data_IF_342561805370
#
_entry.id   IF_342561805370
#
_cell.length_a   1.000
_cell.length_b   1.000
_cell.length_c   1.000
_cell.angle_alpha   90.00
_cell.angle_beta   90.00
_cell.angle_gamma   90.00
#
_symmetry.space_group_name_H-M   'P 1'
#
loop_
_entity.id
_entity.type
_entity.pdbx_description
1 polymer ?
#
# COMPACT_ATOMS: atom_id res chain seq x y z
N UNK A 1 13.54 56.79 22.49
CA UNK A 1 12.75 56.33 21.31
C UNK A 1 14.48 55.42 20.31
N UNK A 2 14.22 54.31 20.69
CA UNK A 2 14.95 53.18 20.37
C UNK A 2 14.49 52.37 19.25
N UNK A 3 14.91 52.35 17.95
CA UNK A 3 14.11 51.47 17.07
C UNK A 3 14.79 50.10 16.80
N UNK A 4 14.27 49.52 17.28
CA UNK A 4 14.43 47.72 16.84
C UNK A 4 14.67 47.57 15.82
N UNK A 5 15.50 46.50 15.07
CA UNK A 5 15.65 46.11 13.94
C UNK A 5 14.72 44.81 13.35
N UNK A 6 13.96 44.72 12.42
CA UNK A 6 13.36 43.97 11.87
C UNK A 6 14.13 42.80 11.52
N UNK A 7 13.91 41.70 12.38
CA UNK A 7 14.50 40.48 12.00
C UNK A 7 13.82 39.89 10.57
N UNK A 8 14.37 39.57 9.34
CA UNK A 8 13.49 39.07 8.45
C UNK A 8 14.00 36.96 8.31
N UNK A 9 12.52 36.76 9.00
CA UNK A 9 12.11 35.60 9.36
C UNK A 9 12.56 34.86 7.83
N UNK A 10 13.51 33.75 7.49
CA UNK A 10 13.70 32.71 6.46
C UNK A 10 12.71 32.24 6.00
N UNK A 11 11.93 32.40 4.59
CA UNK A 11 10.89 31.24 4.46
C UNK A 11 11.23 29.92 4.32
N UNK A 12 10.45 28.68 5.29
CA UNK A 12 11.01 27.58 5.28
C UNK A 12 10.54 26.57 4.33
N UNK A 13 10.55 27.12 2.62
CA UNK A 13 10.61 26.70 1.65
C UNK A 13 11.93 26.72 1.21
N UNK A 14 12.76 27.68 1.41
CA UNK A 14 14.47 28.22 1.18
C UNK A 14 15.05 26.79 1.84
N UNK A 15 15.07 26.64 3.11
CA UNK A 15 15.28 25.75 4.01
C UNK A 15 15.55 23.97 3.48
N UNK A 16 13.96 23.58 2.83
CA UNK A 16 13.69 22.31 2.66
C UNK A 16 14.53 22.08 1.19
N UNK A 17 14.43 23.65 0.47
CA UNK A 17 15.21 23.39 -0.86
C UNK A 17 17.16 22.86 -0.81
N UNK A 18 17.41 24.03 0.29
CA UNK A 18 18.66 23.83 0.38
C UNK A 18 19.15 22.43 1.23
N UNK A 19 18.53 21.64 1.68
CA UNK A 19 18.72 20.92 2.84
C UNK A 19 18.68 19.25 1.48
N UNK A 20 17.54 19.35 0.47
CA UNK A 20 17.81 18.40 -0.84
C UNK A 20 18.99 18.79 -1.47
N UNK A 21 19.67 19.73 -1.38
CA UNK A 21 20.59 20.24 -2.57
C UNK A 21 22.03 20.06 -1.48
N UNK A 22 22.09 19.95 -0.36
CA UNK A 22 23.24 19.38 0.26
C UNK A 22 23.39 17.93 0.33
N UNK A 23 21.65 17.38 0.99
CA UNK A 23 21.97 15.70 0.84
C UNK A 23 21.84 15.20 -0.69
N UNK A 24 22.18 15.70 -1.89
CA UNK A 24 22.25 15.04 -3.45
C UNK A 24 23.56 15.33 -3.68
N UNK A 25 24.51 16.42 -3.17
CA UNK A 25 25.79 17.21 -2.90
C UNK A 25 26.91 15.88 -1.86
N UNK A 26 26.39 15.46 -1.07
CA UNK A 26 26.77 13.75 -0.30
C UNK A 26 27.04 13.20 -0.89
N UNK A 27 25.67 12.94 -1.67
CA UNK A 27 25.52 11.37 -2.25
C UNK A 27 26.61 11.29 -3.21
N UNK A 28 26.79 12.36 -4.12
CA UNK A 28 27.88 12.74 -5.21
C UNK A 28 29.20 12.64 -4.82
N UNK A 29 29.53 13.03 -3.91
CA UNK A 29 31.01 13.11 -3.35
C UNK A 29 30.88 11.62 -2.67
N UNK A 30 30.25 10.66 -2.27
CA UNK A 30 30.74 9.50 -1.69
C UNK A 30 30.37 8.62 -3.24
N UNK A 31 29.56 8.92 -4.10
CA UNK A 31 30.02 8.02 -5.51
C UNK A 31 31.18 8.44 -6.23
N UNK A 32 31.15 9.88 -6.31
CA UNK A 32 32.89 10.15 -6.60
C UNK A 32 34.37 9.25 -5.71
N UNK A 33 34.34 9.37 -4.53
CA UNK A 33 35.20 8.70 -3.33
C UNK A 33 34.96 7.19 -3.65
N UNK A 34 33.91 6.50 -4.09
CA UNK A 34 33.73 5.35 -3.93
C UNK A 34 33.81 4.50 -5.29
N UNK A 35 33.96 5.23 -6.25
CA UNK A 35 33.89 4.67 -7.42
C UNK A 35 34.65 5.28 -8.61
N UNK A 36 35.89 6.59 -7.84
CA UNK A 36 37.06 6.61 -8.52
C UNK A 36 36.54 7.59 -9.82
N UNK A 37 35.25 7.71 -10.71
CA UNK A 37 34.55 8.40 -11.00
C UNK A 37 34.27 9.61 -10.76
N UNK A 38 33.87 11.03 -11.81
CA UNK A 38 33.53 11.79 -12.22
C UNK A 38 32.08 11.59 -12.64
N UNK A 39 30.73 11.75 -12.16
CA UNK A 39 29.76 11.47 -12.68
C UNK A 39 29.88 13.21 -14.27
N UNK A 40 29.92 12.61 -15.34
CA UNK A 40 29.60 14.35 -16.58
C UNK A 40 28.67 13.99 -17.02
N UNK A 41 27.70 15.35 -16.55
CA UNK A 41 26.68 15.72 -17.17
C UNK A 41 26.84 16.46 -19.03
N UNK A 42 26.23 15.85 -19.69
CA UNK A 42 25.90 16.57 -20.92
C UNK A 42 25.74 18.11 -20.96
N UNK A 43 26.41 18.60 -21.80
CA UNK A 43 25.69 20.19 -21.58
C UNK A 43 24.46 20.98 -22.52
N UNK A 44 24.31 19.27 -23.19
CA UNK A 44 22.56 19.65 -23.77
C UNK A 44 21.79 19.45 -22.00
N UNK A 45 22.13 18.55 -21.50
CA UNK A 45 21.10 18.02 -20.15
C UNK A 45 21.24 19.30 -19.10
N UNK A 46 22.50 20.13 -18.80
CA UNK A 46 22.46 21.26 -18.24
C UNK A 46 21.79 22.38 -18.56
N UNK A 47 21.35 22.58 -19.92
CA UNK A 47 20.97 23.60 -20.74
C UNK A 47 19.35 23.26 -20.49
N UNK A 48 18.87 22.16 -20.81
CA UNK A 48 17.74 21.22 -20.48
C UNK A 48 17.08 21.68 -19.02
N UNK A 49 17.85 21.90 -17.80
CA UNK A 49 17.79 22.00 -16.77
C UNK A 49 17.75 23.83 -16.50
N UNK A 50 18.67 24.78 -17.12
CA UNK A 50 18.32 25.87 -16.87
C UNK A 50 17.03 26.65 -17.41
N UNK A 51 16.49 25.70 -19.35
CA UNK A 51 15.06 26.55 -19.02
C UNK A 51 14.27 25.33 -18.60
N UNK A 52 14.20 24.73 -18.03
CA UNK A 52 13.03 23.86 -16.93
C UNK A 52 13.14 25.13 -16.09
N UNK A 53 14.04 25.84 -15.47
CA UNK A 53 13.71 26.73 -14.57
C UNK A 53 13.32 28.14 -14.56
N UNK A 54 12.85 28.24 -16.17
CA UNK A 54 12.34 29.73 -16.30
C UNK A 54 11.06 29.32 -17.25
N UNK A 55 10.20 28.36 -17.14
CA UNK A 55 9.03 28.05 -17.21
C UNK A 55 8.34 28.78 -15.71
N UNK A 56 7.34 30.08 -16.28
CA UNK A 56 6.27 30.65 -15.87
C UNK A 56 5.64 29.29 -15.05
N UNK A 57 5.48 29.07 -13.83
CA UNK A 57 4.78 28.10 -12.89
C UNK A 57 3.14 28.86 -13.46
N UNK A 58 2.47 28.62 -14.74
CA UNK A 58 1.05 28.87 -14.62
C UNK A 58 0.75 28.14 -13.45
N UNK A 59 -0.15 29.23 -12.76
CA UNK A 59 -1.03 28.15 -11.35
C UNK A 59 -1.56 26.99 -11.97
N UNK A 60 -1.33 25.47 -12.25
CA UNK A 60 -1.78 24.81 -12.22
C UNK A 60 -3.41 25.61 -11.36
N UNK A 61 -4.67 25.46 -12.29
CA UNK A 61 -5.52 25.29 -11.66
C UNK A 61 -5.73 24.35 -11.00
N UNK A 62 -5.81 24.48 -9.50
CA UNK A 62 -6.03 23.07 -8.65
C UNK A 62 -7.26 22.36 -9.57
N UNK A 63 -7.40 21.54 -9.86
CA UNK A 63 -8.23 20.31 -10.53
C UNK A 63 -9.24 20.49 -9.17
N UNK A 64 -10.40 20.74 -9.59
CA UNK A 64 -11.46 20.68 -8.40
C UNK A 64 -11.12 19.78 -7.60
N UNK A 65 -10.85 20.41 -6.04
CA UNK A 65 -10.64 19.05 -5.39
C UNK A 65 -12.30 18.46 -4.62
N UNK A 66 -12.02 17.60 -5.45
CA UNK A 66 -12.96 16.57 -5.78
C UNK A 66 -13.07 15.81 -4.49
N UNK A 67 -12.45 16.38 -3.69
CA UNK A 67 -11.97 16.01 -1.54
C UNK A 67 -13.17 16.37 -0.96
N UNK A 68 -14.34 16.93 -1.34
CA UNK A 68 -15.47 17.09 -0.71
C UNK A 68 -16.20 16.20 -0.78
N UNK A 69 -15.44 15.18 0.04
CA UNK A 69 -16.69 13.89 0.60
C UNK A 69 -17.42 14.09 1.16
N UNK A 70 -19.17 13.39 0.68
CA UNK A 70 -20.36 13.72 1.34
C UNK A 70 -20.43 13.45 3.11
N UNK A 71 -20.21 14.38 4.02
CA UNK A 71 -19.98 14.90 4.90
C UNK A 71 -20.57 13.09 5.92
N UNK A 72 -21.75 12.69 5.10
CA UNK A 72 -22.20 12.19 5.31
C UNK A 72 -21.34 10.33 5.42
N UNK A 73 -20.85 10.12 4.57
CA UNK A 73 -19.72 8.99 4.13
C UNK A 73 -18.62 9.26 4.92
N UNK A 74 -18.37 10.50 5.10
CA UNK A 74 -17.10 10.64 6.11
C UNK A 74 -17.42 10.18 7.81
N UNK A 75 -18.81 10.61 8.01
CA UNK A 75 -19.28 10.63 9.39
C UNK A 75 -19.72 8.75 9.53
N UNK A 76 -20.04 8.44 8.68
CA UNK A 76 -20.68 7.00 9.16
C UNK A 76 -19.31 5.83 9.21
N UNK A 77 -17.92 6.15 8.05
CA UNK A 77 -17.43 5.71 7.44
C UNK A 77 -16.60 5.94 9.00
N UNK A 78 -16.21 7.04 9.35
CA UNK A 78 -15.78 7.16 10.99
C UNK A 78 -16.23 6.11 12.08
N UNK A 79 -17.88 6.50 12.14
CA UNK A 79 -18.54 5.47 12.99
C UNK A 79 -18.40 4.42 12.28
N UNK A 80 -18.42 3.24 11.61
CA UNK A 80 -17.91 1.79 11.12
C UNK A 80 -15.99 1.62 11.82
N UNK A 81 -15.14 2.59 11.84
CA UNK A 81 -13.93 2.82 12.32
C UNK A 81 -13.95 2.57 13.71
N UNK A 82 -14.62 3.46 14.56
CA UNK A 82 -14.74 3.50 15.49
C UNK A 82 -15.53 2.42 16.68
N UNK A 83 -16.49 1.93 15.99
CA UNK A 83 -17.52 0.58 16.46
C UNK A 83 -16.24 -0.83 16.03
N UNK A 84 -15.41 -0.74 15.07
CA UNK A 84 -14.43 -1.81 14.99
C UNK A 84 -13.43 -1.82 15.92
N UNK A 85 -12.43 -0.39 15.81
CA UNK A 85 -11.75 -0.13 17.36
C UNK A 85 -12.33 -0.78 18.99
N UNK A 86 -13.32 -0.73 19.02
CA UNK A 86 -14.06 -0.93 20.14
C UNK A 86 -14.35 -2.56 20.07
N UNK A 87 -14.64 -3.57 19.34
CA UNK A 87 -14.53 -4.41 19.11
C UNK A 87 -14.20 -5.50 20.25
N UNK A 88 -14.88 -6.41 20.79
CA UNK A 88 -14.90 -7.42 21.71
C UNK A 88 -15.08 -8.67 21.49
N UNK A 89 -15.94 -9.49 20.00
CA UNK A 89 -16.31 -10.51 19.83
C UNK A 89 -15.96 -11.01 19.81
N UNK A 90 -13.95 -11.43 19.69
CA UNK A 90 -13.35 -12.28 19.98
C UNK A 90 -13.03 -12.29 21.11
N UNK A 91 -13.05 -12.66 22.52
CA UNK A 91 -12.50 -12.17 24.04
C UNK A 91 -11.08 -13.35 23.92
N UNK A 92 -10.58 -13.52 23.82
CA UNK A 92 -9.28 -14.41 23.51
C UNK A 92 -8.43 -13.08 22.58
N UNK A 93 -8.57 -12.89 21.52
CA UNK A 93 -8.43 -11.99 20.45
C UNK A 93 -8.17 -10.62 21.32
N UNK A 94 -9.18 -10.23 21.75
CA UNK A 94 -9.41 -8.56 22.64
C UNK A 94 -8.42 -8.85 23.64
N UNK A 95 -8.02 -10.00 24.32
CA UNK A 95 -7.15 -9.62 25.32
C UNK A 95 -5.77 -9.87 25.05
N UNK A 96 -5.35 -10.29 23.53
CA UNK A 96 -3.98 -10.93 23.40
C UNK A 96 -3.63 -9.66 22.54
N UNK A 97 -4.46 -9.00 21.71
CA UNK A 97 -4.09 -8.10 20.80
C UNK A 97 -3.41 -6.59 21.22
N UNK A 98 -2.90 -6.18 21.15
CA UNK A 98 -2.06 -4.54 21.48
C UNK A 98 -3.40 -3.77 20.73
N UNK A 99 -3.83 -3.98 19.76
CA UNK A 99 -4.73 -2.74 19.21
C UNK A 99 -5.43 -3.76 17.86
N UNK A 100 -6.69 -2.75 17.39
CA UNK A 100 -7.16 -3.12 16.15
C UNK A 100 -6.72 -2.87 15.26
N UNK A 101 -6.73 -3.68 14.06
CA UNK A 101 -6.12 -3.41 12.78
C UNK A 101 -7.39 -2.75 12.07
N UNK A 102 -7.79 -1.63 11.61
CA UNK A 102 -8.92 -1.10 10.77
C UNK A 102 -8.71 -1.45 9.13
N UNK A 103 -7.77 -0.97 9.01
CA UNK A 103 -7.30 -0.66 7.22
C UNK A 103 -6.38 0.43 7.18
N UNK A 104 -6.45 0.90 6.13
CA UNK A 104 -5.88 2.17 5.82
C UNK A 104 -5.64 2.46 4.15
N UNK A 105 -5.75 3.64 3.88
CA UNK A 105 -5.57 4.53 2.21
C UNK A 105 -6.96 4.81 2.00
N UNK A 106 -7.18 5.06 1.10
CA UNK A 106 -8.13 6.13 0.30
C UNK A 106 -9.65 4.82 0.59
N UNK A 107 -10.56 5.67 1.67
CA UNK A 107 -11.88 5.12 1.42
C UNK A 107 -12.83 5.75 0.38
N UNK A 108 -12.38 5.98 -0.53
CA UNK A 108 -12.67 6.06 -1.83
C UNK A 108 -12.16 5.35 -3.07
N UNK A 109 -10.86 4.47 -3.05
CA UNK A 109 -10.15 3.48 -3.64
C UNK A 109 -10.97 2.50 -4.35
N UNK A 110 -10.29 2.88 -5.94
CA UNK A 110 -11.03 1.66 -7.09
C UNK A 110 -10.50 0.42 -6.68
N UNK A 111 -9.36 0.00 -6.06
CA UNK A 111 -8.40 -0.84 -5.85
C UNK A 111 -8.40 -0.91 -4.22
N UNK A 112 -8.71 -2.17 -3.84
CA UNK A 112 -8.78 -2.61 -2.60
C UNK A 112 -8.27 -4.13 -2.38
N UNK A 113 -6.97 -4.11 -1.59
CA UNK A 113 -5.96 -5.21 -1.02
C UNK A 113 -6.72 -5.42 0.11
N UNK A 114 -6.79 -7.12 0.05
CA UNK A 114 -7.23 -7.59 1.26
C UNK A 114 -6.56 -8.94 2.09
N UNK A 115 -5.92 -9.00 2.75
CA UNK A 115 -5.16 -9.80 3.86
C UNK A 115 -5.55 -10.88 4.60
N UNK A 116 -4.58 -11.32 5.53
CA UNK A 116 -4.95 -12.70 6.36
C UNK A 116 -5.84 -12.21 7.26
N UNK A 117 -4.70 -11.58 8.23
CA UNK A 117 -4.47 -10.98 9.78
C UNK A 117 -3.62 -10.51 10.01
N UNK A 118 -3.68 -8.97 11.08
CA UNK A 118 -2.03 -8.54 11.34
C UNK A 118 -1.38 -9.25 12.19
N UNK A 119 -0.12 -9.27 11.84
CA UNK A 119 1.05 -9.85 12.25
C UNK A 119 1.94 -8.91 13.45
N UNK A 120 2.68 -8.90 14.24
CA UNK A 120 3.13 -8.49 14.94
C UNK A 120 3.38 -7.45 15.08
N UNK A 121 3.87 -6.43 13.85
CA UNK A 121 4.74 -5.27 13.88
C UNK A 121 2.93 -4.58 13.47
N UNK A 122 2.17 -4.79 12.50
CA UNK A 122 0.63 -4.59 12.50
C UNK A 122 -0.16 -4.33 13.78
N UNK A 123 0.01 -5.48 14.83
CA UNK A 123 -0.81 -5.24 16.10
C UNK A 123 -0.32 -4.10 16.93
N UNK A 124 1.21 -4.21 16.64
CA UNK A 124 1.86 -2.87 17.65
C UNK A 124 1.69 -1.78 17.32
N UNK A 125 1.07 -1.16 15.38
CA UNK A 125 1.24 -0.19 15.40
C UNK A 125 -0.07 0.49 14.69
N UNK A 126 -0.75 -0.81 14.52
CA UNK A 126 -2.50 -0.58 14.24
C UNK A 126 -2.86 -0.26 12.95
N UNK A 127 -1.69 -0.82 12.12
CA UNK A 127 -2.26 -0.38 10.84
C UNK A 127 -1.55 -1.69 9.83
N UNK A 128 -2.34 -2.06 8.68
CA UNK A 128 -2.02 -3.29 8.48
C UNK A 128 -0.55 -3.00 7.12
N UNK A 129 -0.52 -4.51 7.27
CA UNK A 129 1.16 -4.67 5.91
C UNK A 129 2.18 -3.36 6.19
N UNK A 130 2.73 -3.20 7.47
CA UNK A 130 3.62 -2.55 8.00
C UNK A 130 5.12 -3.02 7.96
N UNK A 131 5.08 -4.75 8.47
CA UNK A 131 6.09 -5.58 8.59
C UNK A 131 7.48 -5.51 7.35
N UNK A 132 7.51 -7.00 6.70
CA UNK A 132 8.53 -6.60 5.87
C UNK A 132 7.79 -7.19 4.75
N UNK A 133 6.59 -8.09 4.79
CA UNK A 133 5.48 -8.67 4.06
C UNK A 133 4.72 -7.36 3.09
N UNK A 134 4.27 -6.38 4.31
CA UNK A 134 3.79 -4.96 3.80
C UNK A 134 4.57 -4.06 2.89
N UNK A 135 5.80 -4.12 3.58
CA UNK A 135 6.63 -3.37 2.48
C UNK A 135 7.10 -3.94 0.88
N UNK A 136 7.19 -4.91 1.03
CA UNK A 136 6.77 -5.97 -0.56
C UNK A 136 5.57 -5.19 -1.03
N UNK A 137 4.50 -5.58 -0.63
CA UNK A 137 3.18 -4.69 -0.82
C UNK A 137 2.74 -3.97 -1.51
N UNK A 138 3.90 -2.84 -0.72
CA UNK A 138 4.59 -1.16 -0.84
C UNK A 138 4.47 -1.27 -2.47
N UNK A 139 5.84 -2.13 -2.91
CA UNK A 139 6.84 -2.02 -4.04
C UNK A 139 5.56 -2.66 -5.04
N UNK A 140 5.03 -3.48 -4.38
CA UNK A 140 3.90 -3.92 -5.84
C UNK A 140 3.16 -3.09 -5.77
N UNK A 141 2.61 -2.09 -5.05
CA UNK A 141 1.40 -1.32 -5.55
C UNK A 141 2.22 -0.31 -5.88
N UNK A 142 3.17 0.23 -5.71
CA UNK A 142 3.89 0.88 -6.99
C UNK A 142 4.58 0.94 -8.30
N UNK A 143 5.06 -0.11 -7.96
CA UNK A 143 5.10 -0.87 -9.42
C UNK A 143 4.07 -1.15 -10.79
N UNK A 144 2.88 -1.29 -9.90
CA UNK A 144 1.59 -0.68 -10.74
C UNK A 144 1.24 0.74 -10.97
N UNK A 145 1.83 1.63 -10.44
CA UNK A 145 1.52 3.02 -10.78
C UNK A 145 0.73 3.75 -9.46
N UNK A 146 0.64 3.09 -8.28
CA UNK A 146 -0.23 3.95 -7.38
C UNK A 146 0.56 3.52 -6.47
N UNK A 147 0.25 4.95 -5.81
CA UNK A 147 0.91 5.22 -4.38
C UNK A 147 0.20 4.07 -3.52
N UNK A 148 0.91 4.07 -1.96
CA UNK A 148 -0.19 3.35 -1.19
C UNK A 148 -1.11 4.12 -0.50
N UNK A 149 -1.30 5.12 -0.44
CA UNK A 149 -2.35 6.00 -0.03
C UNK A 149 -3.94 5.81 -1.13
N UNK A 150 -3.40 5.84 -2.48
CA UNK A 150 -4.33 5.67 -3.74
C UNK A 150 -5.22 4.29 -3.52
N UNK A 151 -4.79 3.28 -2.91
CA UNK A 151 -5.89 2.11 -2.66
C UNK A 151 -5.89 1.78 -1.16
N UNK A 152 -7.14 0.83 -0.93
CA UNK A 152 -7.13 0.52 0.25
C UNK A 152 -6.65 -0.55 0.19
N UNK A 153 -6.26 -0.64 1.60
CA UNK A 153 -5.59 -1.76 2.19
C UNK A 153 -6.21 -2.57 3.76
N UNK A 154 -6.81 -3.78 3.96
CA UNK A 154 -7.44 -4.39 4.93
C UNK A 154 -7.21 -5.85 5.01
N UNK A 155 -7.50 -5.96 6.22
CA UNK A 155 -7.73 -7.82 6.57
C UNK A 155 -8.85 -7.97 6.77
N UNK A 156 -9.03 -9.71 6.28
CA UNK A 156 -10.10 -10.69 6.90
C UNK A 156 -10.66 -10.05 8.28
N UNK A 157 -9.25 -10.57 9.55
CA UNK A 157 -9.64 -10.25 10.69
C UNK A 157 -8.45 -8.65 11.06
N UNK A 158 -9.05 -8.36 12.20
CA UNK A 158 -8.96 -6.92 12.56
C UNK A 158 -8.03 -7.24 13.47
N UNK A 159 -7.99 -8.26 14.42
CA UNK A 159 -7.55 -8.40 15.70
C UNK A 159 -5.99 -9.39 15.23
N UNK A 160 -4.84 -9.49 15.35
CA UNK A 160 -3.76 -10.35 15.55
C UNK A 160 -4.19 -11.94 16.25
N UNK A 161 -4.46 -13.08 15.38
CA UNK A 161 -4.58 -14.48 16.06
C UNK A 161 -3.37 -14.28 17.34
N UNK A 162 -4.12 -14.77 18.37
CA UNK A 162 -2.81 -14.95 19.71
C UNK A 162 -2.30 -16.15 19.73
N UNK A 163 -0.92 -16.40 19.99
CA UNK A 163 -0.12 -17.21 20.07
C UNK A 163 -0.22 -17.94 21.75
N UNK A 164 0.10 -19.72 21.26
CA UNK A 164 0.23 -20.03 22.87
C UNK A 164 1.55 -19.37 23.28
N UNK A 165 1.24 -19.64 24.79
CA UNK A 165 2.45 -18.95 25.89
C UNK A 165 4.45 -19.19 25.43
N UNK A 166 5.13 -18.38 25.08
CA UNK A 166 6.54 -18.96 24.89
C UNK A 166 6.14 -19.09 23.24
N UNK A 167 5.43 -19.05 22.50
CA UNK A 167 5.63 -19.85 21.35
C UNK A 167 5.48 -17.85 20.24
N UNK A 168 6.65 -17.67 19.47
CA UNK A 168 7.27 -16.96 18.56
C UNK A 168 6.44 -16.79 17.61
N UNK A 169 5.76 -15.69 16.41
CA UNK A 169 5.24 -15.96 15.14
C UNK A 169 3.64 -15.34 14.85
N UNK A 170 3.59 -16.06 13.51
CA UNK A 170 1.83 -15.61 13.61
C UNK A 170 1.17 -17.43 13.10
N UNK A 171 0.10 -17.39 13.63
CA UNK A 171 -0.73 -18.71 12.96
C UNK A 171 -1.81 -17.95 12.55
N UNK A 172 -2.70 -19.29 11.43
CA UNK A 172 -3.56 -18.58 10.59
C UNK A 172 -4.52 -18.68 11.24
N UNK A 173 -5.79 -17.57 11.27
CA UNK A 173 -7.23 -17.57 11.90
C UNK A 173 -7.81 -18.53 11.68
N UNK A 174 -8.48 -19.03 12.87
CA UNK A 174 -9.56 -20.34 12.55
C UNK A 174 -10.63 -19.60 12.10
N UNK A 175 -11.46 -20.95 11.43
CA UNK A 175 -12.70 -20.34 10.65
C UNK A 175 -14.02 -19.69 11.50
N UNK A 176 -13.77 -19.97 12.47
CA UNK A 176 -14.88 -19.32 13.82
C UNK A 176 -14.40 -17.45 13.82
N UNK A 177 -13.13 -17.48 14.32
CA UNK A 177 -12.49 -16.19 13.53
C UNK A 177 -12.78 -15.22 12.72
N UNK A 178 -12.76 -15.39 11.36
CA UNK A 178 -12.42 -15.14 10.18
C UNK A 178 -14.28 -14.87 10.15
N UNK A 179 -15.21 -15.59 10.63
CA UNK A 179 -16.54 -15.66 10.52
C UNK A 179 -17.09 -14.71 11.48
N UNK A 180 -16.70 -14.99 12.57
CA UNK A 180 -16.83 -13.38 13.54
C UNK A 180 -16.26 -11.84 12.72
N UNK A 181 -15.12 -12.02 12.49
CA UNK A 181 -14.54 -10.71 11.85
C UNK A 181 -15.17 -10.02 10.57
N UNK A 182 -15.68 -11.04 9.69
CA UNK A 182 -15.90 -11.04 8.37
C UNK A 182 -17.05 -10.06 8.29
N UNK A 183 -17.75 -9.50 8.96
CA UNK A 183 -18.71 -8.34 8.88
C UNK A 183 -18.48 -6.90 8.56
N UNK A 184 -17.11 -6.91 9.19
CA UNK A 184 -16.49 -5.87 9.41
C UNK A 184 -15.65 -5.47 8.32
N UNK A 185 -15.25 -6.36 7.36
CA UNK A 185 -14.84 -6.16 6.04
C UNK A 185 -15.76 -5.98 5.11
N UNK A 186 -17.01 -7.24 5.47
CA UNK A 186 -18.06 -6.10 4.32
C UNK A 186 -18.44 -4.98 4.71
N UNK A 187 -18.71 -4.80 5.68
CA UNK A 187 -19.13 -3.25 5.73
C UNK A 187 -18.17 -2.27 4.89
N UNK A 188 -17.05 -2.34 5.38
CA UNK A 188 -15.41 -1.57 4.62
C UNK A 188 -16.12 -1.94 2.98
N UNK A 189 -16.18 -3.36 2.58
CA UNK A 189 -16.49 -3.11 1.09
C UNK A 189 -17.78 -2.63 0.86
N UNK A 190 -18.68 -2.37 1.98
CA UNK A 190 -20.03 -1.68 0.63
C UNK A 190 -19.57 0.14 1.07
N UNK A 191 -18.90 0.20 1.64
CA UNK A 191 -18.68 1.59 1.98
C UNK A 191 -17.54 2.10 0.55
N UNK A 192 -16.37 1.81 0.89
CA UNK A 192 -15.42 1.72 -0.01
C UNK A 192 -15.94 1.69 -2.34
N UNK A 193 -16.65 0.74 -1.69
CA UNK A 193 -17.31 0.15 -3.47
C UNK A 193 -16.37 -0.01 -4.29
N UNK A 194 -14.90 -0.77 -4.12
CA UNK A 194 -14.00 -0.99 -4.78
C UNK A 194 -14.84 -1.15 -6.43
N UNK A 195 -13.46 -1.31 -7.55
CA UNK A 195 -14.09 -1.67 -8.61
C UNK A 195 -13.49 -2.66 -8.92
N UNK A 196 -12.31 -3.73 -8.34
CA UNK A 196 -11.43 -4.97 -7.96
C UNK A 196 -10.65 -4.37 -6.78
N UNK A 197 -10.60 -6.36 -6.01
CA UNK A 197 -10.48 -6.77 -5.36
C UNK A 197 -9.61 -7.36 -5.39
N UNK A 198 -8.02 -7.27 -4.33
CA UNK A 198 -6.65 -8.36 -5.01
C UNK A 198 -7.05 -8.96 -3.57
N UNK A 199 -7.00 -10.58 -3.51
CA UNK A 199 -6.75 -11.13 -2.13
C UNK A 199 -5.74 -11.78 -2.23
N UNK A 200 -4.76 -11.17 -0.96
CA UNK A 200 -3.36 -11.70 -0.60
C UNK A 200 -3.81 -13.11 0.11
N UNK A 201 -3.38 -14.25 -0.61
CA UNK A 201 -3.17 -15.65 0.19
C UNK A 201 -4.20 -16.34 0.13
N UNK A 202 -4.45 -17.89 0.57
CA UNK A 202 -4.97 -18.24 0.45
C UNK A 202 -6.50 -18.10 1.45
N UNK A 203 -6.19 -17.80 2.88
CA UNK A 203 -6.64 -17.20 3.81
C UNK A 203 -7.34 -16.47 3.89
N UNK A 204 -6.84 -14.97 2.88
CA UNK A 204 -8.13 -14.00 2.77
C UNK A 204 -9.28 -14.29 1.14
N UNK A 205 -8.98 -15.65 0.54
CA UNK A 205 -9.47 -15.63 -0.31
C UNK A 205 -10.55 -16.66 0.02
N UNK A 206 -10.56 -17.42 1.51
CA UNK A 206 -10.93 -18.24 2.47
C UNK A 206 -12.40 -17.55 3.43
N UNK A 207 -11.57 -16.32 3.23
CA UNK A 207 -12.57 -15.66 4.58
C UNK A 207 -13.75 -14.98 3.74
N UNK A 208 -13.26 -14.27 2.39
CA UNK A 208 -14.04 -13.93 1.70
C UNK A 208 -14.94 -14.58 0.97
N UNK A 209 -14.65 -15.52 0.66
CA UNK A 209 -15.83 -16.31 -0.16
C UNK A 209 -16.34 -18.19 0.12
N UNK A 210 -15.82 -18.39 1.74
CA UNK A 210 -16.13 -18.97 2.57
C UNK A 210 -15.41 -20.98 1.95
N UNK A 211 -14.73 -20.71 0.86
CA UNK A 211 -14.11 -21.89 -0.16
C UNK A 211 -12.97 -21.71 0.33
N UNK A 212 -11.82 -23.38 0.72
CA UNK A 212 -10.76 -23.45 0.91
C UNK A 212 -10.19 -23.79 -0.54
N UNK A 213 -9.98 -23.12 -0.83
CA UNK A 213 -9.08 -22.91 -2.39
C UNK A 213 -7.74 -22.83 -2.18
N UNK A 214 -6.43 -23.43 -2.85
CA UNK A 214 -5.26 -23.35 -3.28
C UNK A 214 -4.82 -22.21 -4.28
N UNK A 215 -4.63 -21.05 -3.80
CA UNK A 215 -4.06 -19.74 -4.95
C UNK A 215 -3.65 -20.25 -6.26
N UNK A 216 -2.39 -21.22 -6.04
CA UNK A 216 -1.97 -21.92 -7.04
C UNK A 216 -3.07 -21.85 -8.43
N UNK A 217 -4.75 -22.70 -7.71
CA UNK A 217 -5.84 -22.95 -8.59
C UNK A 217 -6.56 -22.40 -9.14
N UNK A 218 -6.45 -20.91 -8.44
CA UNK A 218 -7.41 -19.88 -9.42
C UNK A 218 -6.92 -18.40 -9.34
N UNK A 219 -5.15 -18.75 -9.25
CA UNK A 219 -4.37 -17.08 -9.28
C UNK A 219 -5.06 -16.96 -11.19
N UNK A 220 -4.72 -16.00 -11.40
CA UNK A 220 -4.78 -15.43 -12.93
C UNK A 220 -6.21 -15.82 -13.21
N UNK A 221 -7.35 -16.42 -12.74
CA UNK A 221 -8.29 -16.09 -12.94
C UNK A 221 -9.43 -15.27 -11.96
N UNK A 222 -10.56 -14.55 -12.89
CA UNK A 222 -11.56 -13.26 -12.10
C UNK A 222 -12.84 -14.15 -11.14
N UNK A 223 -12.18 -14.07 -10.13
CA UNK A 223 -13.29 -14.32 -8.97
C UNK A 223 -14.35 -13.24 -8.72
N UNK A 224 -15.73 -13.91 -7.73
CA UNK A 224 -16.74 -12.57 -7.90
C UNK A 224 -17.29 -12.91 -6.42
N UNK A 225 -17.27 -11.90 -5.49
CA UNK A 225 -18.29 -11.10 -4.61
C UNK A 225 -19.06 -10.00 -4.27
N UNK A 226 -20.02 -10.40 -4.63
CA UNK A 226 -21.34 -9.66 -4.48
C UNK A 226 -20.89 -8.24 -5.78
N UNK A 227 -20.91 -9.23 -7.09
CA UNK A 227 -20.26 -8.30 -7.98
C UNK A 227 -19.24 -7.41 -8.22
N UNK A 228 -18.43 -7.28 -7.20
CA UNK A 228 -16.57 -7.14 -7.39
C UNK A 228 -16.14 -7.86 -7.53
N UNK A 229 -15.19 -8.08 -9.03
CA UNK A 229 -14.18 -8.60 -8.95
C UNK A 229 -13.03 -8.99 -8.16
N UNK A 230 -12.65 -10.29 -7.52
CA UNK A 230 -11.65 -10.37 -7.48
C UNK A 230 -10.07 -10.93 -8.18
N UNK A 231 -9.67 -10.25 -7.64
CA UNK A 231 -8.07 -11.34 -8.62
C UNK A 231 -7.21 -12.05 -7.11
N UNK A 232 -7.02 -13.37 -7.17
CA UNK A 232 -6.14 -14.21 -5.70
C UNK A 232 -5.19 -13.78 -6.08
N UNK A 233 -3.95 -13.55 -5.87
CA UNK A 233 -2.12 -13.87 -5.66
C UNK A 233 -1.94 -14.45 -4.49
N UNK A 234 -0.60 -14.50 -4.55
CA UNK A 234 0.14 -14.78 -3.53
C UNK A 234 0.56 -14.08 -2.59
N UNK A 235 0.21 -14.33 -1.34
CA UNK A 235 0.77 -13.59 -0.22
C UNK A 235 2.41 -13.08 -0.16
N UNK A 236 2.69 -11.87 0.00
CA UNK A 236 3.98 -10.93 -0.16
C UNK A 236 4.55 -12.06 0.43
N UNK A 237 4.39 -12.22 1.62
CA UNK A 237 5.49 -13.42 2.67
C UNK A 237 5.43 -14.38 2.17
N UNK A 238 4.72 -15.15 0.87
CA UNK A 238 5.61 -16.15 0.56
C UNK A 238 6.67 -15.84 -0.61
N UNK A 239 6.45 -14.80 -1.38
CA UNK A 239 7.69 -14.29 -2.14
C UNK A 239 8.80 -13.51 -1.09
N UNK A 240 8.86 -13.58 -0.33
CA UNK A 240 9.65 -13.78 0.93
C UNK A 240 10.53 -14.54 1.03
N UNK A 241 10.23 -15.72 1.45
CA UNK A 241 10.34 -16.98 1.65
C UNK A 241 11.18 -17.77 0.14
N UNK A 242 10.25 -17.52 -1.33
CA UNK A 242 10.32 -18.20 -2.14
C UNK A 242 10.69 -17.09 -3.28
N UNK A 243 11.97 -16.79 -3.87
CA UNK A 243 12.29 -15.23 -4.32
C UNK A 243 13.05 -16.00 -5.73
N UNK A 244 11.97 -16.94 -6.20
CA UNK A 244 12.19 -17.33 -7.60
C UNK A 244 11.79 -16.43 -8.22
N UNK A 245 12.43 -15.79 -9.51
CA UNK A 245 11.79 -14.73 -10.20
C UNK A 245 10.78 -15.30 -11.05
N UNK A 246 10.43 -16.62 -11.60
CA UNK A 246 9.31 -17.23 -11.79
C UNK A 246 7.30 -16.65 -10.88
N UNK A 247 8.07 -17.12 -9.78
CA UNK A 247 7.11 -16.59 -8.97
C UNK A 247 6.73 -15.14 -8.72
N UNK A 248 7.76 -14.48 -8.46
CA UNK A 248 7.69 -12.66 -9.17
C UNK A 248 6.75 -12.78 -9.74
N UNK A 249 6.94 -13.80 -11.11
CA UNK A 249 6.58 -12.77 -12.09
C UNK A 249 5.22 -13.56 -12.41
N UNK A 250 4.85 -14.65 -11.71
CA UNK A 250 3.27 -15.02 -11.62
C UNK A 250 2.25 -14.15 -10.97
N UNK A 251 3.25 -13.57 -9.65
CA UNK A 251 2.63 -12.25 -8.80
C UNK A 251 1.64 -11.20 -10.05
N UNK A 252 3.21 -10.88 -10.31
CA UNK A 252 3.27 -9.33 -11.48
C UNK A 252 2.23 -9.78 -12.56
N UNK A 253 2.04 -11.05 -13.32
CA UNK A 253 0.97 -11.11 -14.29
C UNK A 253 -0.36 -10.96 -13.86
N UNK A 254 -1.29 -11.16 -12.51
CA UNK A 254 -1.77 -11.20 -11.66
C UNK A 254 -2.06 -9.78 -11.53
N UNK A 255 -1.46 -8.82 -11.07
CA UNK A 255 -0.97 -7.23 -11.12
C UNK A 255 -1.19 -7.06 -12.42
N UNK A 256 -0.93 -6.89 -13.53
CA UNK A 256 -1.27 -6.81 -14.68
C UNK A 256 -2.20 -6.67 -15.16
N UNK A 257 -3.35 -7.77 -15.10
CA UNK A 257 -4.76 -8.19 -15.32
C UNK A 257 -5.35 -7.19 -14.28
N UNK A 258 -5.11 -6.84 -13.10
CA UNK A 258 -5.91 -6.13 -12.71
C UNK A 258 -6.01 -4.33 -12.90
N UNK A 259 -4.63 -4.33 -13.61
CA UNK A 259 -4.38 -3.06 -14.44
C UNK A 259 -4.98 -2.88 -15.61
N UNK A 260 -5.30 -3.89 -16.55
CA UNK A 260 -6.17 -3.82 -17.45
C UNK A 260 -7.70 -3.91 -17.48
N UNK A 261 -8.14 -4.89 -16.39
CA UNK A 261 -9.33 -4.56 -15.66
C UNK A 261 -9.81 -2.72 -15.05
N UNK A 262 -8.73 -2.61 -14.47
CA UNK A 262 -9.42 -0.97 -14.00
C UNK A 262 -9.25 -0.31 -15.53
N UNK A 263 -8.73 -0.24 -16.58
CA UNK A 263 -7.96 0.27 -17.79
C UNK A 263 -7.03 1.33 -17.77
N UNK A 264 -6.10 0.77 -16.83
CA UNK A 264 -4.74 1.47 -16.53
C UNK A 264 -3.91 1.56 -17.39
N UNK A 265 -3.48 1.87 -17.82
CA UNK A 265 -2.13 2.19 -19.41
C UNK A 265 -0.72 1.39 -18.54
N UNK A 266 -0.44 0.56 -19.17
CA UNK A 266 0.52 -0.71 -18.86
C UNK A 266 1.67 -0.38 -19.73
N UNK A 267 2.77 -0.06 -19.33
CA UNK A 267 4.00 0.56 -20.28
C UNK A 267 4.42 -1.04 -20.40
N UNK A 268 5.68 -0.63 -21.24
CA UNK A 268 6.48 -1.74 -21.50
C UNK A 268 6.72 -2.40 -20.94
N UNK A 269 7.43 -1.86 -20.13
CA UNK A 269 8.68 -2.01 -19.05
C UNK A 269 7.94 -2.80 -18.03
N UNK A 270 7.01 -2.56 -17.24
CA UNK A 270 5.76 -3.31 -16.79
C UNK A 270 5.77 -5.02 -17.50
N UNK A 271 5.48 -4.78 -18.72
CA UNK A 271 5.24 -6.01 -19.25
C UNK A 271 6.41 -7.42 -19.00
N UNK A 272 7.39 -6.14 -19.43
CA UNK A 272 8.53 -7.07 -19.33
C UNK A 272 9.49 -7.06 -17.70
N UNK A 273 8.81 -7.15 -16.58
CA UNK A 273 9.34 -7.14 -15.36
C UNK A 273 9.18 -8.89 -15.00
N UNK A 274 10.29 -9.38 -14.55
CA UNK A 274 10.59 -10.56 -14.52
C UNK A 274 10.62 -12.11 -15.37
N UNK A 275 10.79 -11.47 -16.76
CA UNK A 275 10.70 -12.22 -17.58
C UNK A 275 12.42 -12.26 -18.19
N UNK A 276 12.08 -13.85 -19.28
CA UNK A 276 13.75 -14.47 -18.82
C UNK A 276 14.69 -13.11 -19.81
N UNK A 277 14.36 -12.09 -19.87
CA UNK A 277 15.28 -11.09 -21.12
C UNK A 277 16.17 -9.87 -20.29
N UNK A 278 15.72 -10.25 -18.59
CA UNK A 278 16.25 -9.12 -17.96
C UNK A 278 17.06 -9.83 -16.76
N UNK A 279 17.58 -10.79 -17.06
CA UNK A 279 18.80 -11.69 -16.75
C UNK A 279 20.14 -12.29 -17.61
#
# INVERSE_FOLDING_TARGET
MSAEPWICERSPVKDSFQQALDQTLSILTRIKDDFGRHPTVSSESLERLKTASTHETRPLEAAPDEGSGDPRFEREFAGLREATLACVKCPHLARSRTQVVFGVGNPHAELMFVGEAPGADEDAQGEPFVGRAGQLLTKIIEAMGFRREDVYIANVLKCRPDMPPGVSGNRKPTPDEMKTCLPWLEKQIEFIKPRVMVTLGATALEGLLGATTAVSKVRGRWLDFHGIPIMATYHPAYLLRNQLVTEKRKVWEDMLQVLERLGRPISERQRRFFTKTEL
#
